data_IF_642356748739
#
_entry.id   IF_642356748739
#
_cell.length_a   1.000
_cell.length_b   1.000
_cell.length_c   1.000
_cell.angle_alpha   90.00
_cell.angle_beta   90.00
_cell.angle_gamma   90.00
#
_symmetry.space_group_name_H-M   'P 1'
#
loop_
_entity.id
_entity.type
_entity.pdbx_description
1 polymer ?
#
# COMPACT_ATOMS: atom_id res chain seq x y z
N UNK A 1 14.63 32.78 16.08
CA UNK A 1 14.62 31.02 16.19
C UNK A 1 13.67 30.71 17.11
N UNK A 2 12.35 31.24 16.29
CA UNK A 2 11.06 30.49 16.78
C UNK A 2 11.02 28.85 17.40
N UNK A 3 10.43 27.93 18.19
CA UNK A 3 10.09 27.15 18.45
C UNK A 3 8.60 26.90 17.83
N UNK A 4 8.43 25.92 16.70
CA UNK A 4 7.28 25.95 16.48
C UNK A 4 6.34 25.47 17.58
N UNK A 5 4.81 26.44 17.43
CA UNK A 5 4.03 26.09 18.59
C UNK A 5 3.92 24.28 18.33
N UNK A 6 3.61 24.31 19.95
CA UNK A 6 3.57 23.02 20.62
C UNK A 6 2.46 22.19 19.81
N UNK A 7 1.58 22.84 19.25
CA UNK A 7 0.50 22.23 18.07
C UNK A 7 1.34 21.60 17.10
N UNK A 8 2.15 22.09 16.35
CA UNK A 8 2.77 21.51 15.37
C UNK A 8 4.02 20.06 15.69
N UNK A 9 4.13 20.03 17.10
CA UNK A 9 5.14 18.89 17.29
C UNK A 9 4.65 17.58 16.70
N UNK A 10 3.28 17.70 16.74
CA UNK A 10 2.31 16.07 16.69
C UNK A 10 1.83 16.05 15.18
N UNK A 11 1.96 17.10 14.23
CA UNK A 11 1.51 17.31 12.73
C UNK A 11 1.80 15.34 12.57
N UNK A 12 2.93 15.69 11.86
CA UNK A 12 3.71 14.15 11.21
C UNK A 12 2.99 12.86 12.04
N UNK A 13 3.15 12.75 13.09
CA UNK A 13 2.43 11.52 13.56
C UNK A 13 1.06 11.50 13.67
N UNK A 14 0.15 11.99 13.40
CA UNK A 14 -1.45 12.32 13.38
C UNK A 14 -1.59 12.11 11.80
N UNK A 15 -0.48 12.47 10.75
CA UNK A 15 -0.40 12.45 9.11
C UNK A 15 -0.20 10.91 9.23
N UNK A 16 0.90 10.21 10.09
CA UNK A 16 1.48 8.65 10.14
C UNK A 16 0.06 7.83 10.55
N UNK A 17 0.04 8.32 11.36
CA UNK A 17 -1.59 7.30 12.45
C UNK A 17 -3.13 7.36 10.90
N UNK A 18 -3.36 8.43 10.15
CA UNK A 18 -4.13 8.28 9.14
C UNK A 18 -3.88 7.31 8.38
N UNK A 19 -2.44 7.49 7.94
CA UNK A 19 -1.98 6.37 6.94
C UNK A 19 -2.12 5.18 7.19
N UNK A 20 -1.80 4.77 8.67
CA UNK A 20 -2.17 3.26 9.58
C UNK A 20 -3.68 3.19 9.34
N UNK A 21 -5.01 4.42 9.65
CA UNK A 21 -5.44 4.05 9.41
C UNK A 21 -6.38 3.48 8.00
N UNK A 22 -5.79 4.32 7.02
CA UNK A 22 -6.43 3.81 5.33
C UNK A 22 -5.54 2.68 4.83
N UNK A 23 -4.45 2.24 5.34
CA UNK A 23 -3.53 0.69 5.39
C UNK A 23 -4.31 0.21 5.55
N UNK A 24 -5.06 0.05 7.19
CA UNK A 24 -5.96 -1.28 7.82
C UNK A 24 -7.60 -0.88 7.22
N UNK A 25 -7.93 -0.26 6.81
CA UNK A 25 -9.24 0.32 5.95
C UNK A 25 -9.29 -0.85 4.84
N UNK A 26 -7.82 -0.88 3.47
CA UNK A 26 -7.35 -1.45 2.38
C UNK A 26 -7.11 -2.66 2.50
N UNK A 27 -6.66 -3.02 3.85
CA UNK A 27 -5.64 -4.44 4.02
C UNK A 27 -6.95 -5.06 4.41
N UNK A 28 -7.77 -4.51 5.43
CA UNK A 28 -8.60 -5.50 5.69
C UNK A 28 -9.33 -6.88 5.88
N UNK A 29 -10.12 -6.70 4.51
CA UNK A 29 -10.58 -7.77 3.86
C UNK A 29 -9.65 -9.00 3.91
N UNK A 30 -8.39 -8.51 3.18
CA UNK A 30 -7.31 -9.82 2.71
C UNK A 30 -6.62 -10.63 4.37
N UNK A 31 -7.26 -9.48 5.77
CA UNK A 31 -6.94 -10.38 6.87
C UNK A 31 -7.92 -11.30 7.19
N UNK A 32 -9.69 -11.06 6.55
CA UNK A 32 -10.46 -11.71 7.46
C UNK A 32 -11.40 -12.37 6.40
N UNK A 33 -10.74 -12.44 5.02
CA UNK A 33 -11.35 -13.14 4.45
C UNK A 33 -12.21 -14.46 4.71
N UNK A 34 -11.81 -14.90 5.37
CA UNK A 34 -12.66 -16.39 6.22
C UNK A 34 -13.59 -16.21 6.71
N UNK A 35 -13.28 -15.31 7.31
CA UNK A 35 -14.66 -14.42 8.00
C UNK A 35 -15.49 -14.17 7.83
N UNK A 36 -15.19 -13.19 6.87
CA UNK A 36 -16.43 -12.52 5.65
C UNK A 36 -16.70 -13.26 4.80
N UNK A 37 -16.49 -14.71 4.01
CA UNK A 37 -16.80 -15.30 3.13
C UNK A 37 -17.90 -16.59 4.00
N UNK A 38 -17.82 -16.77 5.38
CA UNK A 38 -18.74 -17.46 6.33
C UNK A 38 -19.52 -16.49 7.03
N UNK A 39 -19.45 -15.39 7.11
CA UNK A 39 -20.25 -14.09 7.96
C UNK A 39 -21.43 -13.60 6.88
N UNK A 40 -21.03 -13.80 5.56
CA UNK A 40 -21.84 -13.05 4.65
C UNK A 40 -22.25 -13.97 4.00
N UNK A 41 -22.47 -15.51 3.85
CA UNK A 41 -22.90 -16.52 3.17
C UNK A 41 -22.17 -16.49 1.89
N UNK A 42 -20.78 -16.07 1.13
CA UNK A 42 -20.20 -15.98 0.30
C UNK A 42 -19.07 -16.96 -0.50
N UNK A 43 -18.51 -17.05 -1.17
CA UNK A 43 -17.58 -17.99 -1.61
C UNK A 43 -16.38 -17.07 -1.10
N UNK A 44 -14.89 -17.62 -0.77
CA UNK A 44 -13.95 -16.91 -0.47
C UNK A 44 -13.30 -15.76 -1.44
N UNK A 45 -13.66 -16.08 -3.07
CA UNK A 45 -13.53 -15.53 -4.35
C UNK A 45 -14.17 -14.09 -4.11
N UNK A 46 -15.47 -13.98 -3.72
CA UNK A 46 -16.47 -13.47 -4.13
C UNK A 46 -15.91 -12.49 -2.48
N UNK A 47 -15.51 -12.69 -1.43
CA UNK A 47 -15.21 -11.62 -0.39
C UNK A 47 -13.64 -10.96 -0.88
N UNK A 48 -12.86 -11.84 -1.81
CA UNK A 48 -11.78 -11.67 -2.12
C UNK A 48 -11.80 -10.06 -3.24
N UNK A 49 -13.25 -9.81 -3.98
CA UNK A 49 -13.38 -8.75 -4.76
C UNK A 49 -13.95 -7.50 -4.28
N UNK A 50 -13.75 -7.45 -2.67
CA UNK A 50 -13.87 -6.49 -1.91
C UNK A 50 -12.56 -6.08 -1.89
N UNK A 51 -11.39 -6.63 -1.81
CA UNK A 51 -10.10 -5.88 -2.38
C UNK A 51 -9.61 -5.92 -3.79
N UNK A 52 -10.27 -6.38 -4.61
CA UNK A 52 -10.22 -6.22 -5.99
C UNK A 52 -11.08 -4.68 -6.72
N UNK A 53 -12.29 -4.53 -6.13
CA UNK A 53 -13.12 -3.39 -6.65
C UNK A 53 -12.87 -2.47 -6.16
N UNK A 54 -12.19 -2.82 -4.14
CA UNK A 54 -11.59 -1.28 -3.77
C UNK A 54 -10.31 -0.87 -3.90
N UNK A 55 -9.70 -1.91 -4.74
CA UNK A 55 -8.43 -1.23 -5.52
C UNK A 55 -8.53 -0.55 -6.65
N UNK A 56 -9.15 -0.91 -7.56
CA UNK A 56 -9.77 -0.35 -8.78
C UNK A 56 -10.48 1.32 -8.26
N UNK A 57 -11.06 1.39 -6.80
CA UNK A 57 -11.53 2.41 -6.95
C UNK A 57 -10.46 3.51 -6.24
N UNK A 58 -9.68 2.93 -5.55
CA UNK A 58 -8.55 3.74 -5.02
C UNK A 58 -7.53 4.29 -6.08
N UNK A 59 -7.24 3.17 -7.47
CA UNK A 59 -6.96 3.61 -8.57
C UNK A 59 -7.52 4.85 -9.19
N UNK A 60 -8.74 4.96 -9.77
CA UNK A 60 -9.66 5.77 -10.02
C UNK A 60 -9.64 6.60 -9.44
N UNK A 61 -9.57 7.01 -8.06
CA UNK A 61 -9.65 7.90 -7.15
C UNK A 61 -7.86 8.57 -6.85
N UNK A 62 -7.57 8.19 -7.14
CA UNK A 62 -5.91 8.38 -6.99
C UNK A 62 -5.79 9.88 -8.09
N UNK A 63 -5.78 9.58 -9.14
CA UNK A 63 -5.52 10.75 -10.28
C UNK A 63 -6.86 12.14 -10.71
N UNK A 64 -7.90 11.52 -10.26
CA UNK A 64 -9.11 12.21 -9.99
C UNK A 64 -8.59 13.10 -8.54
N UNK A 65 -8.21 12.97 -7.65
CA UNK A 65 -8.01 13.45 -6.42
C UNK A 65 -6.77 14.87 -7.25
N UNK A 66 -5.59 14.48 -7.68
CA UNK A 66 -4.80 15.21 -7.41
C UNK A 66 -5.10 17.00 -7.79
N UNK A 67 -6.05 16.69 -9.32
CA UNK A 67 -7.23 17.90 -9.43
C UNK A 67 -7.75 18.95 -9.16
N UNK A 68 -8.55 17.75 -8.33
CA UNK A 68 -9.81 18.07 -7.58
C UNK A 68 -9.50 19.18 -6.39
N UNK A 69 -8.92 18.82 -5.66
CA UNK A 69 -8.46 19.04 -4.69
C UNK A 69 -7.46 19.58 -4.13
N UNK A 70 -7.03 20.14 -5.01
CA UNK A 70 -6.13 21.66 -5.47
C UNK A 70 -6.19 22.81 -4.80
N UNK A 71 -7.23 22.99 -4.49
CA UNK A 71 -8.08 24.73 -4.28
C UNK A 71 -8.94 24.37 -2.41
N UNK A 72 -8.49 23.44 -2.40
CA UNK A 72 -8.92 22.76 -0.43
C UNK A 72 -7.59 22.85 0.14
N UNK A 73 -8.18 23.53 1.15
CA UNK A 73 -7.88 23.56 2.71
C UNK A 73 -6.95 22.09 2.85
N UNK A 74 -5.63 21.63 3.14
CA UNK A 74 -5.45 20.42 3.46
C UNK A 74 -5.83 19.84 4.64
N UNK A 75 -6.23 20.47 5.62
CA UNK A 75 -6.76 20.20 7.21
C UNK A 75 -8.20 19.67 6.70
N UNK A 76 -8.65 20.42 6.39
CA UNK A 76 -10.13 20.49 5.94
C UNK A 76 -10.56 18.70 5.03
N UNK A 77 -9.42 18.90 3.84
CA UNK A 77 -9.33 17.39 3.06
C UNK A 77 -9.12 16.78 3.95
N UNK A 78 -7.83 16.48 4.52
CA UNK A 78 -7.33 15.43 4.86
C UNK A 78 -7.93 14.44 6.70
N UNK A 79 -8.98 15.84 6.98
CA UNK A 79 -10.20 14.92 7.92
C UNK A 79 -11.23 14.93 7.59
N UNK A 80 -11.79 15.42 6.86
CA UNK A 80 -12.48 14.92 5.52
C UNK A 80 -12.65 13.60 5.32
N UNK A 81 -11.08 13.64 4.82
CA UNK A 81 -10.82 11.79 4.60
C UNK A 81 -10.87 10.59 5.26
N UNK A 82 -10.66 11.49 6.84
CA UNK A 82 -9.98 10.49 7.90
C UNK A 82 -11.39 10.31 8.43
N UNK A 83 -12.58 11.02 8.51
CA UNK A 83 -13.82 11.04 9.27
C UNK A 83 -14.53 9.45 7.80
N UNK A 84 -14.78 10.06 6.59
CA UNK A 84 -15.08 9.08 5.82
C UNK A 84 -14.63 8.09 5.74
N UNK A 85 -13.34 7.39 5.98
CA UNK A 85 -12.79 6.08 6.38
C UNK A 85 -13.36 5.78 7.62
N UNK A 86 -13.15 6.64 8.95
CA UNK A 86 -13.94 6.25 10.46
C UNK A 86 -15.16 5.67 10.18
N UNK A 87 -16.11 6.60 9.85
CA UNK A 87 -17.32 6.06 9.42
C UNK A 87 -17.83 5.29 8.41
N UNK A 88 -17.06 5.20 7.56
CA UNK A 88 -17.05 4.06 6.91
C UNK A 88 -16.67 2.69 7.20
N UNK A 89 -15.74 2.75 8.07
CA UNK A 89 -15.81 1.27 8.60
C UNK A 89 -16.48 0.94 10.23
N UNK A 90 -17.02 1.80 10.66
CA UNK A 90 -18.04 1.82 11.53
C UNK A 90 -19.40 1.04 10.75
N UNK A 91 -19.94 1.84 9.56
CA UNK A 91 -21.08 1.23 8.52
C UNK A 91 -20.72 0.06 8.19
N UNK A 92 -19.41 -0.66 7.71
CA UNK A 92 -19.26 -1.82 7.14
C UNK A 92 -19.22 -2.62 8.17
N UNK A 93 -19.23 -2.30 9.52
CA UNK A 93 -19.23 -3.15 10.99
C UNK A 93 -20.95 -3.19 11.34
N UNK A 94 -21.84 -2.70 10.48
CA UNK A 94 -23.30 -2.77 10.63
C UNK A 94 -23.61 -3.05 9.10
N UNK A 95 -22.98 -3.28 8.28
CA UNK A 95 -24.14 -4.10 6.60
C UNK A 95 -23.82 -5.65 7.31
N UNK A 96 -25.40 -5.32 6.78
CA UNK A 96 -26.17 -6.52 6.72
C UNK A 96 -25.81 -8.13 5.38
N UNK A 97 -25.34 -7.61 4.66
CA UNK A 97 -25.08 -8.34 3.75
C UNK A 97 -24.21 -8.02 2.79
N UNK A 98 -23.26 -8.80 1.90
CA UNK A 98 -22.19 -8.50 0.75
C UNK A 98 -22.37 -7.12 0.49
N UNK A 99 -23.57 -6.97 -0.36
CA UNK A 99 -23.63 -5.85 -1.39
C UNK A 99 -23.83 -4.60 -0.35
N UNK A 100 -24.14 -4.20 0.55
CA UNK A 100 -24.04 -3.29 1.54
C UNK A 100 -23.01 -3.07 1.88
N UNK A 101 -21.63 -3.93 2.10
CA UNK A 101 -20.95 -3.86 2.58
C UNK A 101 -19.98 -3.21 1.25
N UNK A 102 -20.22 -3.83 0.40
CA UNK A 102 -19.54 -3.49 -0.98
C UNK A 102 -19.92 -1.83 -1.26
N UNK A 103 -20.63 -1.79 -0.95
CA UNK A 103 -21.01 -0.04 -1.26
C UNK A 103 -20.49 0.80 -0.53
N UNK A 104 -20.72 0.45 1.07
CA UNK A 104 -20.15 1.26 1.95
C UNK A 104 -18.86 1.02 1.54
N UNK A 105 -18.10 0.03 1.54
CA UNK A 105 -16.54 0.50 0.75
C UNK A 105 -16.48 1.26 -0.14
N UNK A 106 -16.68 1.05 -1.37
CA UNK A 106 -16.68 1.49 -2.55
C UNK A 106 -16.75 3.30 -2.32
N UNK A 107 -17.01 3.81 -1.96
CA UNK A 107 -17.92 4.75 -1.02
C UNK A 107 -16.59 5.28 -0.52
N UNK A 108 -16.44 4.56 0.72
CA UNK A 108 -15.36 5.10 1.62
C UNK A 108 -14.03 5.21 1.48
N UNK A 109 -13.76 4.37 0.01
CA UNK A 109 -12.55 3.99 -0.60
C UNK A 109 -12.49 4.94 -1.52
N UNK A 110 -13.65 5.70 -2.24
CA UNK A 110 -13.18 6.75 -2.96
C UNK A 110 -12.44 7.73 -2.57
N UNK A 111 -13.22 8.20 -1.09
CA UNK A 111 -12.76 9.22 -0.45
C UNK A 111 -11.59 8.69 0.11
N UNK A 112 -11.54 7.64 0.26
CA UNK A 112 -9.26 7.46 1.12
C UNK A 112 -8.49 7.46 0.06
N UNK A 113 -8.81 6.78 -1.50
CA UNK A 113 -7.79 7.60 -1.76
C UNK A 113 -6.82 8.94 -1.93
N UNK A 114 -7.83 9.71 -1.20
CA UNK A 114 -7.31 11.16 -1.55
C UNK A 114 -5.94 10.86 -0.08
N UNK A 115 -6.03 10.09 0.68
CA UNK A 115 -5.32 10.79 1.88
C UNK A 115 -3.83 10.66 2.13
N UNK A 116 -3.63 9.42 1.64
CA UNK A 116 -1.78 9.34 1.67
C UNK A 116 -1.17 9.86 0.78
N UNK A 117 -1.45 10.30 -0.98
CA UNK A 117 -0.64 11.14 -1.42
C UNK A 117 -0.97 12.67 -0.89
N UNK A 118 -2.30 13.38 -0.30
CA UNK A 118 -2.21 14.50 0.19
C UNK A 118 -1.45 14.99 1.46
N UNK A 119 -1.31 13.65 2.47
CA UNK A 119 -0.97 13.66 3.87
C UNK A 119 0.97 13.75 3.26
N UNK A 120 1.72 13.09 1.84
CA UNK A 120 2.48 13.19 1.61
C UNK A 120 3.08 14.78 1.31
N UNK A 121 2.10 15.46 0.15
CA UNK A 121 1.92 16.99 0.12
C UNK A 121 2.35 17.87 1.00
N UNK A 122 0.93 17.75 2.10
CA UNK A 122 1.24 18.30 3.34
C UNK A 122 2.35 18.77 4.48
N UNK A 123 2.73 17.24 4.40
CA UNK A 123 4.19 16.92 4.99
C UNK A 123 5.09 18.24 4.19
N UNK A 124 5.57 18.47 3.45
CA UNK A 124 6.13 19.20 2.54
C UNK A 124 5.93 20.78 2.81
N UNK A 125 4.73 20.91 3.41
CA UNK A 125 4.27 22.06 3.63
C UNK A 125 4.57 22.87 5.15
N UNK A 126 4.51 21.81 5.93
CA UNK A 126 4.37 21.96 7.60
C UNK A 126 5.89 21.76 8.16
N UNK A 127 7.37 21.42 7.23
CA UNK A 127 8.72 21.08 7.68
C UNK A 127 9.46 21.54 7.00
N UNK A 128 10.93 22.17 7.00
CA UNK A 128 12.37 22.83 6.74
C UNK A 128 12.43 21.72 5.50
N UNK A 129 12.55 22.18 4.34
CA UNK A 129 12.97 21.73 3.45
C UNK A 129 14.25 20.38 3.49
N UNK A 130 14.85 20.71 4.51
CA UNK A 130 16.21 19.67 5.03
C UNK A 130 15.81 18.51 5.71
N UNK A 131 14.06 18.20 5.99
CA UNK A 131 13.90 17.59 6.73
C UNK A 131 12.51 16.77 6.05
N UNK A 132 11.81 17.57 4.52
CA UNK A 132 10.92 17.01 4.18
C UNK A 132 11.02 15.04 3.77
N UNK A 133 12.09 15.10 3.21
CA UNK A 133 12.52 13.62 2.39
C UNK A 133 12.09 12.67 4.12
N UNK A 134 12.32 12.87 5.10
CA UNK A 134 12.65 11.81 6.27
C UNK A 134 11.20 12.07 7.24
N UNK A 135 10.27 13.37 7.19
CA UNK A 135 8.93 13.37 7.93
C UNK A 135 7.89 12.22 6.64
N UNK A 136 8.03 12.61 5.38
CA UNK A 136 7.33 11.45 4.31
C UNK A 136 7.51 10.53 4.89
N UNK A 137 8.68 9.65 4.75
CA UNK A 137 9.28 8.08 5.23
C UNK A 137 8.45 7.96 6.61
N UNK A 138 8.73 9.12 7.29
CA UNK A 138 7.92 8.60 9.01
C UNK A 138 6.61 8.86 8.61
N UNK A 139 5.61 9.12 7.58
CA UNK A 139 4.09 9.33 7.32
C UNK A 139 3.84 8.08 6.72
N UNK A 140 4.58 7.19 5.67
CA UNK A 140 4.19 5.84 4.98
C UNK A 140 4.91 4.86 5.98
N UNK A 141 5.46 5.18 7.14
CA UNK A 141 5.30 4.23 8.38
C UNK A 141 4.13 3.47 8.81
N UNK A 142 3.40 4.47 8.15
CA UNK A 142 1.76 4.43 8.84
C UNK A 142 1.56 3.08 8.04
N UNK A 143 1.85 2.85 6.42
CA UNK A 143 1.66 1.67 5.83
C UNK A 143 1.76 0.61 6.44
N UNK A 144 3.54 0.31 6.76
CA UNK A 144 3.95 -0.58 7.34
C UNK A 144 3.77 -1.17 8.73
N UNK A 145 3.20 0.02 9.64
CA UNK A 145 2.46 -0.21 10.69
C UNK A 145 1.15 -1.32 10.50
N UNK A 146 0.40 -0.58 9.32
CA UNK A 146 -0.99 -1.35 9.06
C UNK A 146 -0.54 -2.80 8.94
N UNK A 147 0.48 -3.16 8.06
CA UNK A 147 0.79 -4.49 7.78
C UNK A 147 1.11 -5.10 9.09
N UNK A 148 2.45 -4.81 9.38
CA UNK A 148 3.05 -5.69 10.39
C UNK A 148 2.06 -5.95 12.33
N UNK A 149 1.34 -5.13 12.20
CA UNK A 149 0.91 -4.78 13.86
C UNK A 149 -1.07 -5.04 13.06
N UNK A 150 -1.31 -4.31 12.03
CA UNK A 150 -2.55 -4.12 12.13
C UNK A 150 -3.27 -5.20 11.49
N UNK A 151 -2.51 -5.89 10.53
CA UNK A 151 -3.19 -7.27 9.71
C UNK A 151 -3.59 -8.01 10.88
N UNK A 152 -2.41 -8.47 11.40
CA UNK A 152 -2.52 -9.31 13.04
C UNK A 152 -3.72 -8.99 13.61
N UNK A 153 -3.44 -7.83 13.89
CA UNK A 153 -4.94 -7.42 15.03
C UNK A 153 -5.97 -7.85 14.61
N UNK A 154 -6.42 -7.44 13.55
CA UNK A 154 -7.53 -7.59 12.54
C UNK A 154 -7.96 -9.18 12.11
N UNK A 155 -6.83 -9.96 12.02
CA UNK A 155 -6.94 -11.73 12.22
C UNK A 155 -7.41 -11.81 13.05
N UNK A 156 -6.74 -11.77 13.90
CA UNK A 156 -6.79 -12.00 15.64
C UNK A 156 -8.70 -11.49 15.98
N UNK A 157 -8.96 -10.36 15.91
CA UNK A 157 -10.00 -10.00 16.03
C UNK A 157 -11.35 -10.15 15.87
N UNK A 158 -11.06 -10.58 14.36
CA UNK A 158 -11.76 -11.10 13.13
C UNK A 158 -12.10 -12.57 13.47
N UNK A 159 -11.49 -13.58 13.48
CA UNK A 159 -11.32 -15.43 14.08
C UNK A 159 -11.68 -15.50 15.39
N UNK A 160 -11.95 -14.31 16.63
CA UNK A 160 -12.41 -14.64 17.82
C UNK A 160 -13.92 -14.07 18.03
N UNK A 161 -13.69 -12.65 17.59
CA UNK A 161 -15.14 -11.47 18.08
C UNK A 161 -15.73 -11.63 16.77
N UNK A 162 -15.25 -12.11 15.53
CA UNK A 162 -16.22 -11.79 13.93
C UNK A 162 -15.38 -10.55 13.20
N UNK A 163 -15.86 -10.74 11.60
CA UNK A 163 -15.50 -9.24 10.90
C UNK A 163 -16.04 -8.01 11.02
N UNK A 164 -17.45 -8.29 11.91
CA UNK A 164 -18.12 -6.90 12.10
C UNK A 164 -17.00 -6.32 13.46
N UNK A 165 -16.55 -6.89 14.42
CA UNK A 165 -15.75 -6.46 15.86
C UNK A 165 -14.43 -6.06 15.03
N UNK A 166 -13.88 -6.68 13.56
CA UNK A 166 -12.90 -5.91 13.37
C UNK A 166 -13.10 -4.63 12.63
N UNK A 167 -13.91 -4.42 12.02
CA UNK A 167 -14.59 -3.19 11.44
C UNK A 167 -14.60 -2.04 12.30
N UNK A 168 -15.22 -2.51 13.32
CA UNK A 168 -15.88 -1.70 14.43
C UNK A 168 -14.35 -1.13 14.79
N UNK A 169 -13.52 -2.04 15.31
CA UNK A 169 -12.00 -1.67 16.00
C UNK A 169 -11.46 -0.71 15.03
N UNK A 170 -11.98 -0.68 13.44
CA UNK A 170 -11.05 -0.17 13.15
C UNK A 170 -11.90 1.43 12.50
N UNK A 171 -12.76 1.23 12.35
CA UNK A 171 -13.59 2.42 12.56
C UNK A 171 -13.58 3.45 14.35
N UNK A 172 -12.89 2.53 15.40
CA UNK A 172 -12.70 3.46 16.53
C UNK A 172 -11.71 3.77 16.35
N UNK A 173 -10.43 3.17 15.93
CA UNK A 173 -9.14 3.83 15.57
C UNK A 173 -8.82 4.95 14.27
N UNK A 174 -9.88 4.86 13.87
CA UNK A 174 -10.36 5.85 12.71
C UNK A 174 -10.90 7.25 13.36
N UNK A 175 -11.85 7.28 13.79
CA UNK A 175 -12.59 8.29 14.92
C UNK A 175 -10.97 8.64 15.86
N UNK A 176 -10.38 7.72 16.19
CA UNK A 176 -9.24 9.02 17.27
C UNK A 176 -7.99 9.46 16.35
N UNK A 177 -7.93 8.66 15.06
CA UNK A 177 -7.40 8.92 14.13
C UNK A 177 -7.83 10.85 13.55
N UNK A 178 -8.71 10.31 13.42
CA UNK A 178 -9.39 11.91 12.66
C UNK A 178 -9.09 13.17 13.82
N UNK A 179 -9.80 13.01 14.76
CA UNK A 179 -9.47 13.58 16.51
C UNK A 179 -8.14 14.41 16.40
N UNK A 180 -7.65 13.73 16.10
CA UNK A 180 -6.05 14.22 16.72
C UNK A 180 -5.65 14.72 15.45
N UNK A 181 -6.05 14.18 14.28
CA UNK A 181 -5.40 15.21 13.20
C UNK A 181 -6.51 16.29 13.54
N UNK A 182 -7.75 16.59 13.31
CA UNK A 182 -8.37 17.70 13.55
C UNK A 182 -7.59 18.73 14.74
N UNK A 183 -7.31 17.95 15.72
CA UNK A 183 -6.47 18.58 16.61
C UNK A 183 -5.15 19.48 16.28
N UNK A 184 -4.44 18.63 15.47
CA UNK A 184 -2.84 18.76 15.66
C UNK A 184 -2.43 19.35 14.35
N UNK A 185 -3.41 19.30 13.18
CA UNK A 185 -2.81 19.57 11.80
C UNK A 185 -3.48 21.61 11.91
N UNK A 186 -2.45 22.31 11.54
CA UNK A 186 -3.06 23.88 11.46
C UNK A 186 -3.68 23.85 10.00
N UNK A 187 -4.96 24.63 9.94
CA UNK A 187 -5.24 25.66 9.23
C UNK A 187 -4.62 26.58 8.05
N UNK A 188 -4.93 26.57 6.94
CA UNK A 188 -4.53 27.88 6.13
C UNK A 188 -3.11 26.88 5.09
N UNK A 189 -3.06 25.61 4.94
CA UNK A 189 -2.09 24.87 4.35
C UNK A 189 -2.87 24.61 2.92
N UNK A 190 -2.29 25.19 1.38
CA UNK A 190 -2.68 25.06 0.49
C UNK A 190 -1.31 24.91 -0.15
N UNK A 191 -1.93 23.40 -1.17
CA UNK A 191 -1.04 22.93 -1.96
C UNK A 191 -0.93 23.61 -3.34
N UNK A 192 0.31 23.73 -4.14
CA UNK A 192 0.52 24.27 -5.35
C UNK A 192 -0.61 23.12 -6.20
N UNK A 193 -1.05 24.06 -7.32
CA UNK A 193 -1.96 23.48 -8.63
C UNK A 193 -1.12 22.48 -9.67
N UNK A 194 -1.39 21.30 -9.80
CA UNK A 194 -0.80 20.72 -10.42
C UNK A 194 -1.21 20.82 -12.00
N UNK A 195 -0.43 21.26 -12.71
CA UNK A 195 -1.02 21.66 -14.02
C UNK A 195 -1.16 20.65 -14.67
N UNK A 196 -2.22 20.36 -15.73
CA UNK A 196 -2.85 19.75 -16.88
C UNK A 196 -1.34 19.26 -17.99
N UNK A 197 -0.95 20.23 -18.17
CA UNK A 197 0.54 20.33 -19.36
C UNK A 197 1.37 19.49 -18.65
N UNK A 198 1.53 18.63 -17.22
CA UNK A 198 2.56 18.44 -16.40
C UNK A 198 2.45 16.86 -16.63
N UNK A 199 1.00 16.29 -17.05
CA UNK A 199 0.51 15.45 -17.00
C UNK A 199 0.53 14.65 -18.56
N UNK A 200 0.54 15.62 -19.66
CA UNK A 200 1.31 15.17 -21.10
C UNK A 200 2.56 15.08 -21.25
N UNK A 201 3.45 15.52 -20.52
CA UNK A 201 4.98 15.44 -20.55
C UNK A 201 5.21 14.24 -19.96
N UNK A 202 4.52 13.61 -18.69
CA UNK A 202 5.06 12.54 -17.83
C UNK A 202 4.63 11.30 -19.05
N UNK A 203 3.11 11.38 -20.03
CA UNK A 203 2.98 10.30 -20.92
C UNK A 203 3.71 10.58 -21.70
N UNK A 204 4.51 11.21 -22.18
CA UNK A 204 5.86 10.97 -23.09
C UNK A 204 6.81 10.61 -23.02
N UNK A 205 7.22 10.42 -21.59
CA UNK A 205 8.59 10.11 -20.85
C UNK A 205 8.75 8.21 -21.08
N UNK A 206 9.11 8.13 -21.85
CA UNK A 206 9.39 6.23 -21.97
C UNK A 206 10.00 6.11 -20.51
N UNK A 207 10.91 6.38 -19.90
CA UNK A 207 11.48 6.02 -18.86
C UNK A 207 10.64 5.77 -17.90
N UNK A 208 9.97 7.32 -17.56
CA UNK A 208 8.95 7.36 -16.43
C UNK A 208 7.71 6.27 -16.41
N UNK A 209 7.09 6.05 -17.90
CA UNK A 209 6.27 4.41 -18.44
C UNK A 209 6.90 3.32 -17.76
N UNK A 210 8.14 3.13 -18.08
CA UNK A 210 8.92 1.81 -17.99
C UNK A 210 8.84 1.94 -16.28
N UNK A 211 9.43 2.68 -15.33
CA UNK A 211 9.34 2.44 -14.05
C UNK A 211 8.10 2.53 -13.28
N UNK A 212 7.16 3.10 -13.76
CA UNK A 212 5.68 2.91 -13.51
C UNK A 212 4.95 1.66 -13.95
N UNK A 213 5.49 0.69 -14.99
CA UNK A 213 5.32 -0.35 -15.34
C UNK A 213 6.06 -2.02 -14.47
N UNK A 214 7.32 -1.03 -13.89
CA UNK A 214 7.89 -1.90 -13.21
C UNK A 214 7.15 -1.93 -11.82
N UNK A 215 6.57 -1.05 -11.26
CA UNK A 215 5.43 -0.42 -9.92
C UNK A 215 4.43 -1.31 -10.32
N UNK A 216 3.81 -1.44 -11.06
CA UNK A 216 2.51 -1.91 -11.45
C UNK A 216 3.05 -3.68 -11.68
N UNK A 217 4.26 -4.11 -12.40
CA UNK A 217 3.61 -5.66 -12.13
C UNK A 217 4.49 -5.95 -10.95
N UNK A 218 5.24 -5.19 -9.82
CA UNK A 218 5.71 -6.01 -8.61
C UNK A 218 4.47 -5.89 -7.84
N UNK A 219 3.60 -4.98 -7.75
CA UNK A 219 2.27 -4.63 -7.03
C UNK A 219 1.39 -5.75 -7.69
N UNK A 220 1.40 -5.87 -8.62
CA UNK A 220 0.45 -6.99 -9.45
C UNK A 220 1.11 -8.75 -8.93
N UNK A 221 2.43 -8.86 -9.05
CA UNK A 221 2.81 -10.10 -8.53
C UNK A 221 2.81 -10.10 -7.02
N UNK A 222 2.93 -9.44 -5.88
CA UNK A 222 2.79 -9.47 -4.83
C UNK A 222 1.03 -9.93 -4.53
N UNK A 223 0.02 -9.22 -5.11
CA UNK A 223 -1.51 -9.28 -4.70
C UNK A 223 -1.78 -10.18 -5.25
N UNK A 224 -1.10 -11.33 -6.47
CA UNK A 224 -1.86 -12.35 -6.47
C UNK A 224 -1.96 -13.18 -5.48
N UNK A 225 -0.75 -13.35 -4.59
CA UNK A 225 -0.59 -14.40 -2.85
C UNK A 225 -1.66 -13.89 -2.53
N UNK A 226 -0.57 -12.33 -2.09
CA UNK A 226 -1.29 -11.47 -0.66
C UNK A 226 -2.71 -11.45 -0.38
N UNK A 227 -3.56 -11.00 -1.41
CA UNK A 227 -5.15 -11.28 -1.32
C UNK A 227 -5.77 -12.31 -0.82
N UNK A 228 -5.33 -13.52 -1.00
CA UNK A 228 -5.38 -15.12 -0.41
C UNK A 228 -4.62 -15.64 0.44
N UNK A 229 -3.64 -14.75 1.05
CA UNK A 229 -2.73 -15.40 1.81
C UNK A 229 -3.01 -16.30 2.99
N UNK A 230 -3.69 -15.86 3.96
CA UNK A 230 -4.81 -16.36 4.85
C UNK A 230 -5.25 -18.08 4.06
N UNK A 231 -6.33 -17.76 2.96
CA UNK A 231 -6.82 -18.45 3.12
C UNK A 231 -5.71 -20.01 1.83
N UNK A 232 -5.08 -19.36 1.55
CA UNK A 232 -4.02 -20.40 0.90
C UNK A 232 -3.12 -21.41 2.15
N UNK A 233 -2.63 -20.35 3.05
CA UNK A 233 -1.61 -20.89 3.94
C UNK A 233 -2.76 -22.08 4.86
N UNK A 234 -4.31 -22.12 4.92
CA UNK A 234 -5.14 -22.60 5.72
C UNK A 234 -5.07 -23.98 4.50
N UNK A 235 -5.73 -23.95 3.20
CA UNK A 235 -5.74 -24.79 2.84
C UNK A 235 -4.53 -25.65 1.88
N UNK A 236 -3.70 -24.96 2.01
CA UNK A 236 -2.44 -26.00 1.39
C UNK A 236 -1.89 -26.47 2.81
N UNK A 237 -1.66 -25.66 4.30
CA UNK A 237 -0.54 -26.53 5.14
C UNK A 237 -1.95 -26.69 6.49
N UNK A 238 -3.20 -26.43 6.43
CA UNK A 238 -4.26 -26.77 7.67
C UNK A 238 -3.51 -25.13 8.59
N UNK A 239 -2.94 -24.53 8.29
CA UNK A 239 -2.45 -23.00 9.32
C UNK A 239 -3.88 -22.78 9.85
N UNK A 240 -3.55 -22.29 11.14
CA UNK A 240 -4.89 -21.83 11.78
C UNK A 240 -4.55 -20.18 11.93
N UNK A 241 -5.84 -19.36 12.33
CA UNK A 241 -5.72 -18.37 12.64
C UNK A 241 -4.43 -17.20 12.97
N UNK A 242 -4.27 -17.63 14.50
CA UNK A 242 -2.74 -17.85 15.29
C UNK A 242 -1.65 -17.71 14.25
N UNK A 243 -1.55 -18.80 13.48
CA UNK A 243 -0.02 -18.95 12.49
C UNK A 243 -0.33 -17.84 11.65
N UNK A 244 -1.37 -17.68 10.87
CA UNK A 244 -2.04 -17.00 9.66
C UNK A 244 -1.51 -15.23 10.28
N UNK A 245 -1.71 -14.51 11.13
CA UNK A 245 -1.80 -13.57 11.82
C UNK A 245 -0.47 -13.32 12.20
N UNK A 246 0.55 -14.18 12.59
CA UNK A 246 2.11 -14.30 12.84
C UNK A 246 2.36 -14.16 11.31
N UNK A 247 2.02 -15.27 10.40
CA UNK A 247 2.90 -14.32 8.85
C UNK A 247 2.45 -13.10 8.37
N UNK A 248 1.64 -12.61 8.70
CA UNK A 248 1.08 -11.37 8.17
C UNK A 248 1.97 -10.24 9.28
N UNK A 249 2.00 -10.57 10.46
CA UNK A 249 2.97 -9.60 11.50
C UNK A 249 4.94 -9.92 10.51
N UNK A 250 4.95 -11.08 10.33
CA UNK A 250 6.28 -11.29 9.59
C UNK A 250 6.67 -10.40 8.41
N UNK A 251 5.66 -10.89 7.44
CA UNK A 251 5.76 -10.13 6.49
C UNK A 251 5.73 -8.62 6.69
N UNK A 252 5.11 -7.65 7.62
CA UNK A 252 5.12 -6.19 7.64
C UNK A 252 6.48 -5.91 9.05
N UNK A 253 6.51 -6.63 9.51
CA UNK A 253 7.97 -6.11 10.19
C UNK A 253 9.46 -6.54 8.81
N UNK A 254 9.59 -7.09 8.58
CA UNK A 254 10.31 -7.70 7.23
C UNK A 254 9.83 -6.43 5.80
N UNK A 255 8.83 -6.27 6.10
CA UNK A 255 8.98 -5.10 5.12
C UNK A 255 9.43 -3.71 6.05
N UNK A 256 9.53 -3.42 7.13
CA UNK A 256 10.03 -2.54 7.80
C UNK A 256 11.54 -2.01 7.84
N UNK A 257 11.74 -3.39 7.88
CA UNK A 257 13.60 -3.68 8.24
C UNK A 257 13.93 -3.69 6.96
N UNK A 258 13.17 -4.11 5.73
CA UNK A 258 13.96 -3.71 4.53
C UNK A 258 14.19 -2.08 3.72
N UNK A 259 12.64 -1.38 3.87
CA UNK A 259 12.68 -0.12 3.88
C UNK A 259 14.25 0.62 4.53
N UNK A 260 14.34 0.22 5.88
CA UNK A 260 15.34 0.43 7.09
C UNK A 260 16.40 0.83 6.17
N UNK A 261 16.77 -0.75 5.80
CA UNK A 261 18.34 -1.28 5.24
C UNK A 261 17.98 -0.73 3.65
N UNK A 262 17.27 -0.61 3.01
CA UNK A 262 17.36 0.31 1.69
C UNK A 262 17.76 2.07 1.90
N UNK A 263 16.89 2.11 2.79
CA UNK A 263 17.54 3.59 2.56
C UNK A 263 18.79 3.87 3.09
N UNK A 264 19.81 2.99 4.12
CA UNK A 264 20.85 3.45 4.31
C UNK A 264 21.72 3.03 3.19
N UNK A 265 21.89 1.69 2.47
CA UNK A 265 21.97 1.33 0.91
C UNK A 265 22.05 2.30 -0.14
N UNK A 266 21.04 3.03 -0.25
CA UNK A 266 20.59 3.58 -1.36
C UNK A 266 21.79 4.42 -1.90
N UNK A 267 22.04 4.94 -0.70
CA UNK A 267 23.23 6.47 -0.48
C UNK A 267 24.40 5.96 -1.13
N UNK A 268 24.76 4.81 -0.55
CA UNK A 268 26.35 4.23 -1.44
C UNK A 268 26.24 3.54 -2.44
N UNK A 269 25.14 2.77 -2.80
CA UNK A 269 24.79 2.04 -3.78
C UNK A 269 24.41 2.24 -4.97
N UNK A 270 23.80 3.35 -4.72
CA UNK A 270 22.64 4.09 -5.62
C UNK A 270 21.31 3.15 -6.13
N UNK A 271 20.03 4.04 -6.64
CA UNK A 271 18.92 4.11 -6.34
C UNK A 271 18.53 2.53 -7.55
N UNK A 272 19.17 2.57 -8.25
CA UNK A 272 19.15 1.53 -9.65
C UNK A 272 19.48 -0.12 -8.55
N UNK A 273 20.99 -0.20 -8.27
CA UNK A 273 21.51 -0.94 -7.74
C UNK A 273 21.01 -1.48 -6.20
N UNK A 274 20.21 -0.78 -5.69
CA UNK A 274 19.30 -1.06 -4.49
C UNK A 274 18.06 -1.66 -4.88
N UNK A 275 17.27 -1.05 -5.69
CA UNK A 275 16.37 -1.25 -6.47
C UNK A 275 16.86 -2.52 -7.26
N UNK A 276 17.31 -2.65 -7.83
CA UNK A 276 17.78 -4.33 -8.39
C UNK A 276 17.40 -5.26 -7.42
N UNK A 277 18.39 -5.09 -6.05
CA UNK A 277 18.46 -6.37 -4.60
C UNK A 277 17.53 -6.34 -4.71
N UNK A 278 16.23 -5.47 -4.17
CA UNK A 278 15.60 -5.83 -3.69
C UNK A 278 14.18 -6.47 -4.01
N UNK A 279 14.18 -5.98 -5.72
CA UNK A 279 13.14 -7.08 -6.71
C UNK A 279 14.11 -8.28 -6.64
N UNK A 280 15.17 -8.25 -6.41
CA UNK A 280 15.95 -9.88 -6.72
C UNK A 280 15.44 -10.25 -4.99
N UNK A 281 15.36 -10.21 -4.31
CA UNK A 281 14.79 -10.01 -2.89
C UNK A 281 13.36 -10.85 -2.83
N UNK A 282 12.00 -9.81 -3.49
CA UNK A 282 11.08 -10.13 -4.06
C UNK A 282 11.07 -11.29 -4.93
N UNK A 283 11.77 -11.79 -5.40
CA UNK A 283 11.70 -12.81 -6.47
C UNK A 283 12.16 -14.08 -5.70
N UNK A 284 13.46 -14.18 -5.30
CA UNK A 284 13.49 -14.91 -4.08
C UNK A 284 12.20 -15.64 -3.54
N UNK A 285 11.92 -14.39 -2.12
CA UNK A 285 10.13 -15.18 -1.36
C UNK A 285 9.45 -15.36 -2.47
N UNK A 286 8.91 -14.99 -2.78
CA UNK A 286 7.98 -15.24 -4.02
C UNK A 286 8.04 -16.52 -4.45
N UNK A 287 9.11 -16.91 -5.02
CA UNK A 287 9.38 -18.31 -5.56
C UNK A 287 9.79 -19.34 -4.62
N UNK A 288 10.47 -18.41 -3.14
CA UNK A 288 10.68 -19.27 -1.99
C UNK A 288 8.81 -19.81 -1.63
N UNK A 289 7.53 -18.70 -1.96
CA UNK A 289 6.27 -19.21 -1.56
C UNK A 289 5.95 -20.46 -2.21
N UNK A 290 6.08 -19.98 -3.63
CA UNK A 290 5.29 -20.72 -4.72
C UNK A 290 6.41 -22.45 -4.52
N UNK A 291 7.41 -22.60 -4.55
CA UNK A 291 8.27 -23.84 -4.42
C UNK A 291 7.82 -24.51 -3.11
N UNK A 292 7.51 -23.80 -2.30
CA UNK A 292 7.19 -24.33 -0.74
C UNK A 292 5.96 -24.58 -0.18
N UNK A 293 5.26 -24.82 -1.17
CA UNK A 293 3.57 -24.28 -1.28
C UNK A 293 3.61 -25.77 -0.69
N UNK A 294 2.43 -26.05 0.49
CA UNK A 294 1.92 -26.86 1.28
C UNK A 294 2.81 -27.26 2.39
N UNK A 295 3.92 -26.75 2.61
CA UNK A 295 5.24 -26.89 3.78
C UNK A 295 5.02 -25.21 4.58
N UNK A 296 4.57 -25.56 5.89
CA UNK A 296 4.19 -24.16 6.44
C UNK A 296 5.71 -23.52 6.66
N UNK A 297 6.69 -23.88 7.10
CA UNK A 297 7.88 -23.51 7.27
C UNK A 297 8.59 -22.77 5.85
N UNK A 298 8.30 -23.21 4.91
CA UNK A 298 9.32 -22.49 3.73
C UNK A 298 8.58 -21.47 3.42
N UNK A 299 7.19 -21.57 3.34
CA UNK A 299 5.97 -21.06 3.04
C UNK A 299 5.75 -19.39 3.87
N UNK A 300 6.39 -19.75 4.87
CA UNK A 300 5.97 -18.84 5.68
C UNK A 300 8.06 -17.75 5.33
N UNK A 301 9.08 -18.20 5.61
CA UNK A 301 10.43 -18.10 5.30
C UNK A 301 10.28 -17.17 3.55
N UNK A 302 9.32 -17.95 2.86
CA UNK A 302 9.37 -17.23 1.43
C UNK A 302 8.82 -15.91 1.72
N UNK A 303 7.97 -15.75 2.87
CA UNK A 303 7.03 -14.30 2.86
C UNK A 303 7.91 -13.59 4.07
N UNK A 304 8.75 -14.24 4.49
CA UNK A 304 9.95 -13.21 5.45
C UNK A 304 10.68 -12.75 4.61
N UNK A 305 11.32 -13.28 3.22
CA UNK A 305 12.42 -12.53 2.16
C UNK A 305 11.41 -11.74 1.40
N UNK A 306 10.33 -12.16 0.66
CA UNK A 306 9.26 -11.35 0.48
C UNK A 306 9.25 -9.96 0.93
N UNK A 307 8.49 -9.78 2.33
CA UNK A 307 8.37 -9.21 3.14
C UNK A 307 9.84 -7.74 2.66
N UNK A 308 10.85 -8.39 3.04
CA UNK A 308 12.15 -7.67 2.87
C UNK A 308 12.29 -6.58 1.58
N UNK A 309 11.45 -7.22 0.42
CA UNK A 309 11.11 -6.41 -0.95
C UNK A 309 9.93 -5.58 -0.65
N UNK A 310 9.00 -5.53 0.00
CA UNK A 310 7.63 -5.07 -0.39
C UNK A 310 8.05 -3.49 -0.29
N UNK A 311 8.08 -3.22 1.09
CA UNK A 311 8.64 -1.74 0.90
C UNK A 311 9.65 -1.06 0.37
N UNK A 312 10.76 -1.65 0.01
CA UNK A 312 11.98 -1.41 -0.10
C UNK A 312 12.07 -0.95 -1.87
N UNK A 313 11.12 -1.77 -2.58
CA UNK A 313 11.16 -1.84 -4.23
C UNK A 313 9.95 -0.67 -4.27
N UNK A 314 9.15 -0.41 -3.92
CA UNK A 314 8.50 0.49 -3.80
C UNK A 314 9.34 2.04 -3.13
N UNK A 315 9.76 2.43 -2.29
CA UNK A 315 10.64 3.25 -2.01
C UNK A 315 11.93 4.03 -2.87
N UNK A 316 12.19 2.70 -4.00
CA UNK A 316 13.32 2.54 -4.61
C UNK A 316 12.83 3.22 -5.98
N UNK A 317 11.64 2.56 -6.49
CA UNK A 317 10.41 3.34 -7.32
C UNK A 317 10.53 4.81 -7.63
N UNK A 318 9.93 5.39 -6.15
CA UNK A 318 9.72 6.61 -6.32
C UNK A 318 11.18 7.75 -6.74
N UNK A 319 12.67 6.67 -5.82
CA UNK A 319 13.49 7.91 -5.82
C UNK A 319 13.70 7.63 -7.62
N UNK A 320 13.78 6.48 -8.12
CA UNK A 320 14.29 6.47 -9.64
C UNK A 320 13.20 7.75 -10.78
N UNK A 321 12.03 7.39 -10.15
CA UNK A 321 10.96 8.46 -10.61
C UNK A 321 11.44 9.69 -10.50
N UNK A 322 11.83 10.09 -9.36
CA UNK A 322 12.35 11.61 -9.37
C UNK A 322 13.54 11.94 -9.90
N UNK A 323 14.40 11.31 -10.01
CA UNK A 323 15.48 11.95 -10.58
C UNK A 323 15.91 11.24 -12.08
N UNK A 324 14.53 10.34 -12.62
CA UNK A 324 14.19 10.26 -13.92
C UNK A 324 13.61 11.98 -14.85
N UNK A 325 12.74 12.60 -13.82
CA UNK A 325 12.33 13.80 -14.04
C UNK A 325 12.06 14.67 -12.93
N UNK A 326 13.36 15.43 -12.48
CA UNK A 326 12.88 16.07 -11.18
C UNK A 326 11.93 17.59 -11.40
N UNK A 327 11.95 17.96 -12.85
CA UNK A 327 10.75 19.10 -12.31
C UNK A 327 9.42 18.45 -12.41
N UNK A 328 8.94 17.04 -12.84
CA UNK A 328 7.86 16.17 -12.84
C UNK A 328 7.72 15.43 -11.50
N UNK A 329 8.70 15.43 -10.09
CA UNK A 329 8.83 14.59 -9.28
C UNK A 329 7.50 14.48 -8.77
N UNK A 330 6.35 15.42 -8.48
CA UNK A 330 5.43 15.45 -7.50
C UNK A 330 4.09 14.89 -8.56
N UNK A 331 4.38 15.21 -9.79
CA UNK A 331 3.62 14.16 -10.89
C UNK A 331 3.64 12.90 -10.75
N UNK A 332 5.42 12.53 -10.76
CA UNK A 332 5.43 11.21 -11.27
C UNK A 332 5.50 10.18 -9.62
N UNK A 333 5.64 10.91 -8.48
CA UNK A 333 5.59 10.10 -7.55
C UNK A 333 3.56 9.89 -6.78
N UNK A 334 3.14 11.07 -7.22
CA UNK A 334 1.37 11.16 -7.24
C UNK A 334 0.65 9.77 -8.40
N UNK A 335 1.22 9.93 -9.50
CA UNK A 335 0.87 9.04 -10.79
C UNK A 335 1.70 7.32 -10.30
N UNK A 336 2.68 6.85 -9.46
CA UNK A 336 3.02 6.02 -8.68
C UNK A 336 2.29 5.40 -8.39
N UNK A 337 1.50 6.14 -6.89
CA UNK A 337 0.29 5.61 -6.39
C UNK A 337 -0.92 5.39 -6.88
N UNK A 338 -1.13 5.96 -7.70
CA UNK A 338 -2.15 5.41 -8.68
C UNK A 338 -1.97 3.63 -9.60
N UNK A 339 -0.65 3.67 -9.45
CA UNK A 339 -0.24 2.60 -10.42
C UNK A 339 0.06 1.45 -9.24
N UNK A 340 0.44 1.33 -8.21
CA UNK A 340 0.63 0.76 -7.35
C UNK A 340 -1.29 0.54 -7.29
N UNK A 341 -2.03 1.15 -6.97
CA UNK A 341 -3.42 0.24 -7.16
C UNK A 341 -4.12 -0.54 -8.03
N UNK A 342 -3.64 0.07 -9.20
CA UNK A 342 -3.38 -0.34 -10.49
C UNK A 342 -3.25 -2.28 -10.29
N UNK A 343 -1.85 -2.03 -10.02
CA UNK A 343 -0.72 -3.57 -9.55
C UNK A 343 -2.03 -4.22 -8.38
N UNK A 344 -2.19 -3.56 -7.51
CA UNK A 344 -2.66 -4.44 -6.46
C UNK A 344 -4.58 -4.80 -7.03
N UNK A 345 -4.94 -4.14 -8.06
CA UNK A 345 -6.77 -4.42 -8.58
C UNK A 345 -6.51 -5.38 -9.55
N UNK A 346 -4.80 -5.77 -10.68
CA UNK A 346 -4.50 -6.54 -11.46
C UNK A 346 -4.32 -7.41 -10.61
N UNK A 347 -3.47 -7.37 -9.45
CA UNK A 347 -2.81 -8.77 -8.89
C UNK A 347 -4.20 -9.65 -7.89
N UNK A 348 -5.26 -8.75 -7.28
CA UNK A 348 -5.92 -9.52 -6.90
C UNK A 348 -6.81 -10.16 -7.65
N UNK A 349 -7.45 -10.10 -8.75
CA UNK A 349 -8.37 -10.01 -10.01
C UNK A 349 -7.69 -11.49 -10.18
N UNK A 350 -6.65 -11.47 -10.54
CA UNK A 350 -6.09 -12.75 -11.10
C UNK A 350 -6.01 -14.03 -10.26
N UNK A 351 -5.20 -13.65 -8.99
CA UNK A 351 -5.46 -14.38 -7.56
C UNK A 351 -6.55 -14.79 -7.69
N UNK A 352 -7.64 -13.93 -7.60
CA UNK A 352 -9.15 -14.62 -7.05
C UNK A 352 -9.66 -15.18 -7.98
N UNK A 353 -9.23 -15.31 -9.35
CA UNK A 353 -9.57 -16.06 -10.84
C UNK A 353 -8.79 -17.71 -10.05
N UNK A 354 -7.82 -17.35 -10.12
CA UNK A 354 -6.85 -18.88 -10.18
C UNK A 354 -7.06 -19.26 -8.55
N UNK A 355 -7.30 -18.72 -7.55
CA UNK A 355 -8.53 -19.47 -6.63
C UNK A 355 -9.88 -19.81 -6.82
N UNK A 356 -10.68 -19.34 -7.53
CA UNK A 356 -11.59 -20.00 -7.75
C UNK A 356 -11.71 -21.05 -8.07
N UNK A 357 -10.76 -21.16 -9.16
CA UNK A 357 -10.61 -22.57 -10.08
C UNK A 357 -9.48 -23.57 -9.40
N UNK A 358 -9.53 -23.57 -8.03
CA UNK A 358 -8.69 -24.18 -6.81
C UNK A 358 -7.12 -24.92 -7.63
N UNK A 359 -6.92 -23.50 -8.53
CA UNK A 359 -5.26 -23.44 -8.82
C UNK A 359 -4.53 -22.94 -7.37
N UNK A 360 -4.41 -23.77 -6.15
CA UNK A 360 -3.66 -22.86 -5.23
C UNK A 360 -2.34 -22.64 -5.32
N UNK A 361 -1.68 -23.52 -6.37
CA UNK A 361 -0.18 -23.53 -6.23
C UNK A 361 0.12 -22.59 -7.53
N UNK A 362 -0.50 -22.64 -8.52
CA UNK A 362 -0.11 -21.64 -9.52
C UNK A 362 -0.19 -19.99 -9.42
N UNK A 363 -0.97 -20.05 -8.01
CA UNK A 363 -0.59 -18.44 -7.61
C UNK A 363 0.72 -18.08 -7.86
N UNK A 364 1.33 -18.80 -7.07
CA UNK A 364 2.54 -18.52 -6.35
C UNK A 364 3.75 -18.32 -7.86
N UNK A 365 3.61 -19.28 -8.93
CA UNK A 365 3.99 -19.14 -10.24
C UNK A 365 3.64 -17.73 -11.02
N UNK A 366 2.57 -17.66 -10.69
CA UNK A 366 1.68 -16.18 -11.49
C UNK A 366 2.21 -14.86 -11.11
N UNK A 367 2.39 -14.98 -9.92
CA UNK A 367 3.11 -14.14 -8.69
C UNK A 367 4.60 -14.11 -9.29
N UNK A 368 5.36 -15.23 -9.53
CA UNK A 368 6.95 -15.05 -9.86
C UNK A 368 7.21 -14.62 -11.23
N UNK A 369 5.92 -14.98 -12.45
CA UNK A 369 5.87 -14.72 -13.69
C UNK A 369 5.93 -13.03 -13.59
N UNK A 370 5.10 -12.58 -12.89
CA UNK A 370 5.09 -10.86 -12.86
C UNK A 370 6.09 -10.47 -12.35
N UNK A 371 7.09 -10.71 -11.13
CA UNK A 371 7.95 -10.23 -10.47
C UNK A 371 9.34 -10.57 -11.60
N UNK A 372 9.49 -11.17 -12.59
CA UNK A 372 10.44 -11.71 -13.35
C UNK A 372 10.06 -10.82 -14.54
N UNK A 373 9.38 -10.58 -14.97
CA UNK A 373 8.82 -9.25 -15.79
C UNK A 373 9.16 -7.68 -15.27
N UNK A 374 8.89 -7.87 -14.15
CA UNK A 374 9.45 -6.47 -13.09
C UNK A 374 11.09 -6.39 -13.44
N UNK A 375 11.73 -7.53 -12.59
CA UNK A 375 12.89 -7.50 -12.84
C UNK A 375 13.85 -7.32 -14.53
N UNK A 376 13.33 -7.81 -15.70
CA UNK A 376 13.51 -7.56 -16.58
C UNK A 376 13.52 -5.73 -16.87
N UNK A 377 12.64 -5.37 -16.78
CA UNK A 377 12.18 -4.04 -16.93
C UNK A 377 13.17 -2.89 -15.89
N UNK A 378 13.33 -3.74 -14.74
CA UNK A 378 13.96 -3.21 -14.07
C UNK A 378 15.86 -3.28 -14.45
N UNK A 379 16.57 -4.26 -14.72
CA UNK A 379 17.85 -4.38 -15.73
C UNK A 379 17.54 -3.56 -17.07
N UNK A 380 16.41 -3.65 -17.80
CA UNK A 380 16.77 -2.98 -18.96
C UNK A 380 15.98 -1.16 -19.11
N UNK A 381 16.35 -0.74 -17.33
CA UNK A 381 16.23 0.46 -17.37
C UNK A 381 17.44 0.94 -15.95
N UNK A 382 18.88 0.47 -16.64
CA UNK A 382 20.20 0.38 -16.05
C UNK A 382 20.15 1.74 -16.81
N UNK A 383 20.55 2.62 -16.01
CA UNK A 383 21.41 3.82 -16.09
C UNK A 383 22.32 3.34 -17.10
N UNK A 384 22.70 4.03 -17.99
CA UNK A 384 23.52 4.58 -19.28
C UNK A 384 24.78 5.13 -18.33
N UNK A 385 25.90 4.61 -18.31
CA UNK A 385 27.57 5.26 -17.82
C UNK A 385 27.14 6.43 -18.69
N UNK A 386 27.25 7.86 -18.12
CA UNK A 386 27.64 9.23 -18.79
C UNK A 386 29.19 9.05 -19.49
N UNK A 387 29.04 9.10 -20.85
CA UNK A 387 30.18 8.72 -21.83
C UNK A 387 30.91 9.98 -21.00
N UNK A 388 31.81 9.71 -20.52
CA UNK A 388 33.13 10.67 -19.99
C UNK A 388 33.26 11.40 -21.39
N UNK A 389 32.65 12.70 -21.16
CA UNK A 389 33.38 13.84 -22.24
C UNK A 389 34.89 14.58 -22.33
N UNK A 390 35.07 13.31 -22.75
CA UNK A 390 36.84 13.88 -22.90
C UNK A 390 36.48 15.53 -23.79
#
# INVERSE_FOLDING_TARGET
MENPPAAGRFAPTALMLGNLVTGCSVLAPAGMLPELASGLDVSIHAAGLLVTFGAITLCIGSPLTAWLTSRIDRRTLLTTTLAALAFGNLASALAPDYASLLAVRLVMLAVGALYTPQAAGTAALIVRAERRGSTIAYIFLGWSLAAAVGLPLITFIASRYGWHAAYGAIGVLGCFSFLLLLLRLPAGLKGAPVDLKTWRDVGRNRTILLLLAITMLQMSGQFVVFTFMGPLLNKLTGAGPDAIGMVFALYGVCGFLGVVVATRIVDTSGPYRTSLLFTCLLLAGVTGWALGAGTLAFMTAGVAIWGLGFASTNSMQQVRLVAAAPPLASATVALNTSVLYIGQAVGSAVGGLLFAHEFLHALGFVAVGFVVLALILVVMTRPRPAAATA
#
